data_IF_975825366983
#
_entry.id   IF_975825366983
#
_cell.length_a   1.000
_cell.length_b   1.000
_cell.length_c   1.000
_cell.angle_alpha   90.00
_cell.angle_beta   90.00
_cell.angle_gamma   90.00
#
_symmetry.space_group_name_H-M   'P 1'
#
loop_
_entity.id
_entity.type
_entity.pdbx_description
1 polymer ?
#
# COMPACT_ATOMS: atom_id res chain seq x y z
N UNK A 1 3.58 -14.18 -21.02
CA UNK A 1 2.17 -14.69 -21.33
C UNK A 1 1.42 -13.49 -21.05
N UNK A 2 0.36 -12.40 -21.59
CA UNK A 2 -0.23 -11.75 -21.15
C UNK A 2 -1.75 -12.11 -20.83
N UNK A 3 -2.06 -12.56 -19.36
CA UNK A 3 -3.00 -12.73 -18.96
C UNK A 3 -4.31 -11.81 -18.75
N UNK A 4 -5.79 -11.91 -18.74
CA UNK A 4 -6.77 -10.87 -18.35
C UNK A 4 -7.68 -11.31 -17.36
N UNK A 5 -7.87 -12.24 -17.02
CA UNK A 5 -8.87 -11.90 -15.50
C UNK A 5 -7.91 -12.37 -14.05
N UNK A 6 -8.03 -11.60 -13.34
CA UNK A 6 -7.05 -11.30 -11.88
C UNK A 6 -6.97 -13.44 -11.44
N UNK A 7 -8.08 -13.61 -11.62
CA UNK A 7 -7.72 -15.28 -11.58
C UNK A 7 -6.44 -16.18 -12.34
N UNK A 8 -6.14 -15.27 -13.49
CA UNK A 8 -5.04 -15.91 -14.61
C UNK A 8 -3.84 -15.53 -13.56
N UNK A 9 -3.69 -14.06 -13.91
CA UNK A 9 -2.61 -13.47 -12.96
C UNK A 9 -2.50 -13.77 -11.19
N UNK A 10 -3.05 -14.04 -10.70
CA UNK A 10 -3.13 -14.99 -9.26
C UNK A 10 -2.46 -15.78 -9.77
N UNK A 11 -2.98 -17.32 -10.74
CA UNK A 11 -2.34 -18.25 -10.91
C UNK A 11 -0.66 -18.77 -11.33
N UNK A 12 -0.53 -17.29 -12.08
CA UNK A 12 0.40 -17.30 -12.44
C UNK A 12 1.51 -16.26 -11.65
N UNK A 13 1.56 -15.95 -10.71
CA UNK A 13 2.26 -16.10 -8.93
C UNK A 13 2.36 -16.92 -8.55
N UNK A 14 1.19 -17.98 -8.61
CA UNK A 14 1.04 -19.05 -7.33
C UNK A 14 1.90 -20.42 -7.99
N UNK A 15 2.96 -20.59 -8.76
CA UNK A 15 3.37 -21.78 -9.48
C UNK A 15 4.06 -22.69 -8.75
N UNK A 16 3.69 -23.68 -8.65
CA UNK A 16 4.77 -24.61 -7.38
C UNK A 16 6.41 -24.49 -6.82
N UNK A 17 6.72 -24.13 -8.29
CA UNK A 17 8.40 -23.88 -8.36
C UNK A 17 8.63 -22.72 -8.46
N UNK A 18 9.28 -22.35 -7.58
CA UNK A 18 9.85 -20.48 -7.69
C UNK A 18 11.58 -21.02 -7.82
N UNK A 19 11.56 -20.07 -8.50
CA UNK A 19 13.38 -19.92 -9.00
C UNK A 19 14.06 -18.67 -8.16
N UNK A 20 13.17 -17.50 -7.62
CA UNK A 20 12.78 -16.06 -7.40
C UNK A 20 11.32 -16.04 -6.27
N UNK A 21 11.16 -15.73 -5.34
CA UNK A 21 10.76 -14.46 -4.91
C UNK A 21 10.13 -13.08 -4.94
N UNK A 22 9.54 -12.75 -5.63
CA UNK A 22 9.03 -11.20 -5.62
C UNK A 22 7.81 -10.87 -5.01
N UNK A 23 7.91 -10.03 -4.32
CA UNK A 23 6.69 -9.27 -4.44
C UNK A 23 5.80 -9.08 -5.84
N UNK A 24 4.92 -9.94 -5.60
CA UNK A 24 3.84 -9.60 -7.35
C UNK A 24 3.00 -8.48 -6.94
N UNK A 25 2.42 -7.09 -7.56
CA UNK A 25 1.38 -6.47 -7.08
C UNK A 25 0.52 -6.43 -8.55
N UNK A 26 -0.54 -7.48 -8.09
CA UNK A 26 -1.66 -7.69 -9.16
C UNK A 26 -2.80 -6.88 -9.15
N UNK A 27 -3.52 -6.12 -10.02
CA UNK A 27 -4.03 -4.96 -9.86
C UNK A 27 -5.56 -5.18 -11.16
N UNK A 28 -6.53 -4.75 -10.76
CA UNK A 28 -7.87 -4.58 -11.88
C UNK A 28 -8.44 -2.87 -11.99
N UNK A 29 -9.62 -2.93 -13.01
CA UNK A 29 -9.95 -1.59 -13.02
C UNK A 29 -11.05 -1.30 -12.43
N UNK A 30 -11.47 -2.75 -11.82
CA UNK A 30 -12.78 -2.05 -10.48
C UNK A 30 -12.47 -2.22 -9.10
N UNK A 31 -10.89 -2.07 -8.78
CA UNK A 31 -10.31 -1.69 -7.54
C UNK A 31 -9.41 -3.25 -6.61
N UNK A 32 -9.57 -3.97 -7.42
CA UNK A 32 -9.34 -5.66 -6.48
C UNK A 32 -7.63 -5.15 -6.95
N UNK A 33 -7.09 -5.19 -5.68
CA UNK A 33 -5.67 -5.29 -5.42
C UNK A 33 -4.77 -6.19 -4.35
N UNK A 34 -3.69 -6.81 -4.72
CA UNK A 34 -3.13 -8.20 -4.21
C UNK A 34 -1.92 -8.05 -4.39
N UNK A 35 -1.65 -7.78 -3.13
CA UNK A 35 0.36 -7.79 -3.21
C UNK A 35 1.25 -9.25 -2.61
N UNK A 36 1.05 -10.34 -3.86
CA UNK A 36 1.34 -12.21 -3.48
C UNK A 36 2.82 -11.55 -3.16
N UNK A 37 3.21 -12.31 -1.81
CA UNK A 37 4.30 -12.29 -1.33
C UNK A 37 4.87 -13.83 -1.75
N UNK A 38 5.16 -14.00 -2.25
CA UNK A 38 6.33 -15.23 -2.52
C UNK A 38 7.04 -15.84 -1.57
N UNK A 39 7.80 -17.28 -1.47
CA UNK A 39 8.81 -17.37 -0.82
C UNK A 39 8.60 -19.07 -2.08
N UNK A 40 9.98 -19.37 -1.48
CA UNK A 40 10.38 -20.56 -2.72
C UNK A 40 9.34 -21.94 -2.55
N UNK A 41 8.74 -22.13 -0.58
CA UNK A 41 7.73 -23.24 -0.60
C UNK A 41 6.22 -22.92 -0.24
N UNK A 42 6.24 -21.51 -0.41
CA UNK A 42 4.99 -21.12 0.57
C UNK A 42 4.43 -19.29 -0.35
N UNK A 43 3.42 -18.78 0.16
CA UNK A 43 2.93 -17.64 -0.30
C UNK A 43 1.92 -16.95 0.53
N UNK A 44 1.80 -16.15 0.14
CA UNK A 44 0.27 -15.61 1.07
C UNK A 44 0.23 -14.04 -0.07
N UNK A 45 -0.82 -13.92 -0.05
CA UNK A 45 -1.46 -12.80 -1.10
C UNK A 45 -2.45 -11.91 -0.31
N UNK A 46 -1.95 -10.91 0.31
CA UNK A 46 -2.43 -9.60 0.99
C UNK A 46 -3.63 -9.04 0.00
N UNK A 47 -4.39 -8.87 0.43
CA UNK A 47 -5.09 -7.75 -0.13
C UNK A 47 -5.04 -6.07 -0.05
N UNK A 48 -5.71 -5.32 -0.73
CA UNK A 48 -5.86 -4.48 -0.37
C UNK A 48 -6.83 -4.11 0.66
N UNK A 49 -6.60 -3.65 1.32
CA UNK A 49 -7.38 -3.27 2.79
C UNK A 49 -7.92 -1.42 2.85
N UNK A 50 -9.25 -1.28 3.07
CA UNK A 50 -9.39 0.30 3.23
C UNK A 50 -8.27 1.10 1.81
N UNK A 51 -8.76 0.33 0.87
CA UNK A 51 -8.43 1.09 -0.71
C UNK A 51 -7.11 1.52 -0.52
N UNK A 52 -6.09 1.48 0.30
CA UNK A 52 -4.93 1.39 -0.09
C UNK A 52 -3.89 0.69 0.37
N UNK A 53 -2.87 0.38 -0.13
CA UNK A 53 -1.66 -0.86 0.00
C UNK A 53 -0.04 -0.30 -0.36
N UNK A 54 0.55 -0.56 0.57
CA UNK A 54 2.17 -0.29 0.28
C UNK A 54 2.62 -2.03 0.71
N UNK A 55 3.97 -1.96 -0.08
CA UNK A 55 4.47 -2.95 0.54
C UNK A 55 6.22 -2.63 0.08
N UNK A 56 6.91 -3.35 0.57
CA UNK A 56 8.39 -3.21 0.71
C UNK A 56 9.59 -4.37 0.53
N UNK A 57 10.50 -4.66 0.96
CA UNK A 57 11.37 -5.79 0.99
C UNK A 57 10.75 -6.51 2.16
N UNK A 58 10.05 -7.03 2.71
CA UNK A 58 9.77 -7.52 3.94
C UNK A 58 8.67 -8.19 3.68
N UNK A 59 8.03 -9.07 4.24
CA UNK A 59 6.59 -10.06 4.18
C UNK A 59 6.44 -9.63 5.55
N UNK A 60 4.66 -8.81 5.07
CA UNK A 60 4.00 -8.13 6.30
C UNK A 60 3.14 -9.57 6.74
N UNK A 61 3.12 -10.67 6.11
CA UNK A 61 2.20 -11.63 6.89
C UNK A 61 2.64 -12.31 7.73
N UNK A 62 2.23 -12.83 8.82
CA UNK A 62 2.78 -13.39 10.20
C UNK A 62 3.24 -14.99 9.91
N UNK A 63 2.44 -15.73 8.74
CA UNK A 63 2.27 -16.86 8.42
C UNK A 63 4.47 -17.10 7.42
N UNK A 64 4.37 -15.87 7.09
CA UNK A 64 5.42 -15.81 5.87
C UNK A 64 6.54 -15.25 6.78
N UNK A 65 6.52 -14.48 7.70
CA UNK A 65 7.80 -13.96 8.26
C UNK A 65 8.87 -14.95 9.09
N UNK A 66 8.58 -16.11 9.13
CA UNK A 66 9.80 -16.80 9.30
C UNK A 66 10.92 -17.42 8.53
N UNK A 67 10.20 -17.30 7.02
CA UNK A 67 11.25 -17.29 5.94
C UNK A 67 11.78 -15.94 5.49
N UNK A 68 11.74 -14.85 6.38
CA UNK A 68 12.80 -14.09 6.07
C UNK A 68 14.64 -13.93 5.93
N UNK A 69 14.88 -13.68 4.83
CA UNK A 69 16.61 -14.46 4.81
C UNK A 69 17.30 -13.99 6.09
N UNK A 70 16.88 -12.97 6.21
CA UNK A 70 17.46 -11.99 7.40
C UNK A 70 16.66 -11.20 8.38
N UNK A 71 16.06 -11.34 9.75
CA UNK A 71 15.33 -10.69 10.13
C UNK A 71 15.89 -9.63 10.94
N UNK A 72 17.12 -9.46 11.19
CA UNK A 72 17.89 -8.59 11.71
C UNK A 72 17.99 -7.03 10.65
N UNK A 73 18.03 -7.49 9.67
CA UNK A 73 18.34 -6.46 8.45
C UNK A 73 17.44 -5.88 7.74
N UNK A 74 16.08 -5.88 8.01
CA UNK A 74 15.26 -5.38 7.48
C UNK A 74 14.79 -4.20 8.07
N UNK A 75 15.40 -3.29 8.76
CA UNK A 75 15.16 -1.73 9.11
C UNK A 75 14.79 -1.04 8.51
N UNK A 76 15.47 -0.74 7.43
CA UNK A 76 14.95 -0.03 6.31
C UNK A 76 13.62 -0.02 5.65
N UNK A 77 13.63 -1.64 5.47
CA UNK A 77 12.18 -2.02 4.81
C UNK A 77 11.12 -1.94 5.88
N UNK A 78 11.13 -1.73 6.88
CA UNK A 78 10.05 -1.43 7.64
C UNK A 78 9.71 0.20 8.06
N UNK A 79 10.79 0.91 7.81
CA UNK A 79 10.33 2.39 8.16
C UNK A 79 9.92 2.68 6.58
N UNK A 80 10.40 2.55 5.79
CA UNK A 80 9.89 2.30 4.17
C UNK A 80 8.42 2.10 4.33
N UNK A 81 8.04 1.41 4.45
CA UNK A 81 6.70 0.25 4.94
C UNK A 81 6.02 1.14 5.41
N UNK A 82 6.28 1.70 6.50
CA UNK A 82 5.35 2.83 7.75
C UNK A 82 5.46 4.25 6.91
N UNK A 83 6.36 4.48 6.12
CA UNK A 83 6.68 6.00 5.73
C UNK A 83 5.32 6.19 4.78
N UNK A 84 5.40 4.89 3.54
CA UNK A 84 4.52 5.35 2.50
C UNK A 84 2.78 4.88 3.04
N UNK A 85 3.06 3.72 4.03
CA UNK A 85 1.70 3.79 4.64
C UNK A 85 0.85 5.00 5.14
N UNK A 86 1.74 5.93 5.70
CA UNK A 86 1.42 7.23 6.15
C UNK A 86 1.15 8.17 5.28
N UNK A 87 1.94 8.12 4.65
CA UNK A 87 1.86 9.03 3.39
C UNK A 87 0.93 8.75 2.36
N UNK A 88 0.07 7.31 2.38
CA UNK A 88 -1.02 7.43 1.37
C UNK A 88 -2.43 7.73 2.68
N UNK A 89 -2.41 7.55 3.91
CA UNK A 89 -3.12 7.63 4.51
C UNK A 89 -3.29 9.64 4.48
N UNK A 90 -2.56 10.10 4.56
CA UNK A 90 -2.18 11.39 5.14
C UNK A 90 -3.01 12.03 3.62
N UNK A 91 -3.09 11.18 2.55
CA UNK A 91 -3.62 12.01 1.53
C UNK A 91 -4.70 10.77 0.89
N UNK A 92 -5.44 10.51 1.42
CA UNK A 92 -6.34 9.53 1.03
C UNK A 92 -7.69 10.45 0.46
N UNK A 93 -8.37 10.00 -0.46
CA UNK A 93 -9.12 10.53 -0.71
C UNK A 93 -8.58 11.70 -1.79
N UNK A 94 -7.62 12.09 -2.40
CA UNK A 94 -6.91 12.71 -2.57
C UNK A 94 -5.57 12.78 -3.44
N UNK A 95 -5.35 11.33 -3.28
CA UNK A 95 -4.13 10.52 -4.25
C UNK A 95 -4.09 11.21 -5.60
N UNK A 96 -3.13 11.05 -6.86
CA UNK A 96 -3.31 11.60 -8.01
C UNK A 96 -2.26 11.37 -8.79
N UNK A 97 -1.97 10.89 -9.90
CA UNK A 97 -0.71 10.77 -10.47
C UNK A 97 0.38 11.35 -10.44
N UNK A 98 0.26 12.79 -9.90
CA UNK A 98 1.37 13.81 -9.58
C UNK A 98 1.20 14.06 -8.10
N UNK A 99 0.30 13.69 -7.68
CA UNK A 99 0.75 13.46 -5.83
C UNK A 99 1.70 12.10 -5.95
N UNK A 100 0.99 11.39 -6.26
CA UNK A 100 2.13 9.76 -5.98
C UNK A 100 3.39 10.18 -6.72
N UNK A 101 3.48 10.87 -7.73
CA UNK A 101 5.37 10.91 -7.71
C UNK A 101 5.93 12.06 -6.67
N UNK A 102 5.20 13.17 -6.36
CA UNK A 102 5.58 13.51 -5.50
C UNK A 102 5.64 12.97 -4.14
N UNK A 103 4.77 12.33 -3.41
CA UNK A 103 5.06 10.60 -2.18
C UNK A 103 6.86 10.25 -2.62
N UNK A 104 6.61 9.44 -4.03
CA UNK A 104 7.98 9.06 -4.15
C UNK A 104 9.51 9.97 -3.78
N UNK A 105 9.50 10.94 -4.38
CA UNK A 105 10.42 11.89 -3.89
C UNK A 105 10.65 11.55 -2.21
N UNK A 106 9.99 11.10 -1.43
CA UNK A 106 10.08 11.54 -0.01
C UNK A 106 11.24 10.98 0.08
N UNK A 107 12.21 11.65 0.97
CA UNK A 107 13.52 11.33 2.23
C UNK A 107 13.43 11.45 3.35
N UNK A 108 12.30 10.69 3.90
CA UNK A 108 12.38 10.17 5.58
C UNK A 108 13.57 9.08 5.59
N UNK A 109 14.15 8.81 6.43
CA UNK A 109 15.24 8.15 6.53
C UNK A 109 16.35 7.78 5.57
N UNK A 110 16.16 9.42 4.91
CA UNK A 110 17.44 9.75 4.43
C UNK A 110 18.89 8.92 5.03
N UNK A 111 19.94 7.97 3.94
CA UNK A 111 19.86 8.10 2.40
C UNK A 111 19.10 6.53 2.15
N UNK A 112 18.45 5.98 3.11
CA UNK A 112 17.68 4.59 2.89
C UNK A 112 15.89 5.12 3.06
N UNK A 113 16.08 6.40 2.52
CA UNK A 113 14.40 6.77 2.15
C UNK A 113 13.66 5.46 1.08
N UNK A 114 12.49 6.49 0.99
CA UNK A 114 11.70 6.10 -0.43
C UNK A 114 12.29 5.95 -1.64
N UNK A 115 13.20 7.63 -1.99
CA UNK A 115 13.97 7.82 -2.82
C UNK A 115 14.79 7.60 -2.39
N UNK A 116 15.68 6.45 -2.92
CA UNK A 116 16.79 5.90 -1.70
C UNK A 116 18.17 6.75 -2.80
N UNK A 117 19.10 6.92 -1.71
CA UNK A 117 20.21 7.50 -2.55
C UNK A 117 21.75 7.16 -1.75
N UNK A 118 21.64 5.48 -1.62
CA UNK A 118 23.16 5.15 -1.02
C UNK A 118 23.76 4.92 -2.12
N UNK A 119 24.91 4.22 -1.16
CA UNK A 119 26.34 3.79 -2.44
C UNK A 119 25.91 2.19 -3.02
N UNK A 120 25.63 1.42 -2.58
CA UNK A 120 25.62 -0.26 -2.94
C UNK A 120 24.29 -0.23 -3.50
N UNK A 121 22.82 0.66 -3.01
CA UNK A 121 21.56 0.69 -3.87
C UNK A 121 20.72 2.32 -3.99
N UNK A 122 20.37 2.43 -4.83
CA UNK A 122 19.51 3.55 -5.10
C UNK A 122 18.31 3.17 -6.00
N UNK A 123 17.31 4.62 -5.89
CA UNK A 123 16.62 4.33 -6.95
C UNK A 123 17.09 4.49 -7.88
N UNK A 124 16.62 3.77 -8.85
CA UNK A 124 17.22 3.61 -10.47
C UNK A 124 15.76 4.14 -11.70
N UNK A 125 14.74 4.39 -11.00
CA UNK A 125 13.71 4.21 -12.13
C UNK A 125 12.68 4.57 -10.86
N UNK A 126 11.21 5.11 -11.63
CA UNK A 126 9.73 4.90 -10.74
C UNK A 126 8.79 4.96 -12.16
N UNK A 127 7.77 4.11 -11.30
CA UNK A 127 6.64 3.97 -12.28
C UNK A 127 5.05 4.15 -11.80
N UNK A 128 4.11 4.99 -12.31
CA UNK A 128 3.33 4.49 -12.09
C UNK A 128 2.38 4.41 -13.11
N UNK A 129 0.80 3.29 -12.60
CA UNK A 129 0.04 2.49 -13.63
C UNK A 129 -0.89 3.16 -12.91
N UNK A 130 -1.83 3.42 -14.14
CA UNK A 130 -3.20 4.00 -14.39
C UNK A 130 -3.56 2.56 -14.94
N UNK A 131 -4.13 1.71 -14.20
CA UNK A 131 -4.52 0.79 -14.79
C UNK A 131 -6.29 0.67 -15.36
N UNK A 132 -7.00 1.59 -15.32
CA UNK A 132 -8.38 2.11 -15.32
C UNK A 132 -8.41 2.90 -16.76
N UNK A 133 -7.37 3.62 -16.95
CA UNK A 133 -7.34 4.64 -17.90
C UNK A 133 -6.19 3.97 -19.11
N UNK A 134 -5.28 2.48 -18.61
CA UNK A 134 -4.59 1.77 -19.29
C UNK A 134 -3.21 3.33 -19.61
N UNK A 135 -2.84 4.08 -18.57
CA UNK A 135 -1.49 4.76 -18.95
C UNK A 135 -0.84 4.11 -18.16
N UNK A 136 0.69 4.66 -17.99
CA UNK A 136 1.52 4.47 -17.74
C UNK A 136 2.79 6.04 -17.53
N UNK A 137 3.00 6.29 -16.08
CA UNK A 137 4.04 7.22 -16.20
C UNK A 137 5.40 6.91 -15.87
N UNK A 138 6.59 6.89 -16.98
CA UNK A 138 7.71 6.03 -16.24
C UNK A 138 9.28 7.09 -15.97
N UNK A 139 9.62 7.27 -15.67
CA UNK A 139 10.86 8.14 -15.37
C UNK A 139 11.70 7.04 -14.71
N UNK A 140 13.38 7.98 -15.18
CA UNK A 140 14.62 7.27 -15.53
C UNK A 140 15.18 7.94 -14.05
N UNK A 141 15.81 7.17 -13.33
CA UNK A 141 16.91 8.14 -12.16
C UNK A 141 15.65 7.71 -10.68
N UNK A 142 16.36 8.41 -10.08
CA UNK A 142 15.35 8.64 -8.67
C UNK A 142 14.54 10.14 -9.07
N UNK A 143 13.43 9.73 -8.47
CA UNK A 143 11.91 10.31 -8.82
C UNK A 143 12.50 11.88 -7.98
N UNK A 144 13.85 12.56 -7.72
CA UNK A 144 13.62 13.86 -7.31
C UNK A 144 14.30 14.90 -8.00
N UNK A 145 14.76 15.93 -7.52
CA UNK A 145 15.60 16.44 -8.87
C UNK A 145 15.11 17.14 -9.59
N UNK A 146 15.41 17.00 -10.85
CA UNK A 146 15.06 17.30 -12.34
C UNK A 146 14.07 16.39 -13.02
N UNK A 147 13.75 15.15 -12.13
CA UNK A 147 13.23 14.23 -12.56
C UNK A 147 12.19 14.03 -13.53
N UNK A 148 11.77 13.81 -14.71
CA UNK A 148 10.53 13.79 -15.40
C UNK A 148 10.13 12.49 -15.83
N UNK A 149 8.92 12.28 -15.77
CA UNK A 149 7.92 11.17 -15.97
C UNK A 149 7.61 11.03 -17.63
N UNK A 150 7.81 10.49 -18.66
CA UNK A 150 7.06 9.98 -19.56
C UNK A 150 5.57 9.52 -19.54
N UNK A 151 4.89 9.97 -20.24
CA UNK A 151 3.48 9.29 -20.65
C UNK A 151 3.55 8.25 -21.44
N UNK A 152 2.92 7.08 -21.11
CA UNK A 152 2.61 6.01 -22.03
C UNK A 152 1.30 5.05 -21.95
N UNK A 153 0.96 5.18 -22.95
CA UNK A 153 -0.81 4.43 -23.08
C UNK A 153 0.57 2.91 -23.42
N UNK A 154 -1.03 2.17 -22.37
CA UNK A 154 -0.99 0.86 -22.45
C UNK A 154 -1.76 0.07 -23.54
N UNK A 155 -1.10 -0.32 -24.92
CA UNK A 155 -1.88 -1.06 -25.39
C UNK A 155 -2.75 -1.86 -24.87
N UNK A 156 -3.62 -2.34 -25.35
CA UNK A 156 -4.06 -3.58 -24.66
C UNK A 156 -3.93 -4.15 -26.22
N UNK A 157 -3.35 -6.27 -26.14
CA UNK A 157 -3.71 -6.83 -27.27
C UNK A 157 -4.55 -7.29 -26.98
N UNK A 158 -5.71 -7.45 -28.34
CA UNK A 158 -6.82 -7.34 -28.62
C UNK A 158 -7.97 -8.65 -28.45
N UNK A 159 -9.34 -7.90 -27.38
CA UNK A 159 -10.62 -9.02 -27.81
C UNK A 159 -11.52 -8.11 -27.33
N UNK A 160 -12.89 -8.37 -28.05
CA UNK A 160 -13.96 -7.79 -27.51
C UNK A 160 -14.22 -7.56 -26.71
N UNK A 161 -15.61 -6.28 -26.56
CA UNK A 161 -16.31 -5.71 -25.76
C UNK A 161 -16.98 -6.78 -24.96
N UNK A 162 -16.36 -7.27 -23.54
CA UNK A 162 -17.15 -7.77 -22.22
C UNK A 162 -17.85 -6.04 -21.89
N UNK A 163 -18.95 -6.07 -20.96
CA UNK A 163 -19.83 -4.70 -20.27
C UNK A 163 -18.46 -4.04 -20.09
N UNK A 164 -18.53 -2.48 -19.90
CA UNK A 164 -17.83 -1.40 -19.77
C UNK A 164 -18.23 -1.74 -18.12
N UNK A 165 -17.02 -1.11 -17.35
CA UNK A 165 -17.57 -0.42 -16.24
C UNK A 165 -18.30 -0.05 -16.08
N UNK A 166 -19.40 0.71 -15.00
CA UNK A 166 -20.79 1.71 -14.81
C UNK A 166 -19.50 2.71 -14.81
N UNK A 167 -19.42 4.03 -15.43
CA UNK A 167 -18.61 4.99 -14.39
C UNK A 167 -18.64 4.90 -12.80
N UNK A 168 -17.55 4.50 -11.94
CA UNK A 168 -17.67 5.06 -10.77
C UNK A 168 -18.63 5.83 -10.30
N UNK A 169 -19.60 5.94 -9.50
CA UNK A 169 -20.78 7.13 -8.68
C UNK A 169 -19.33 7.66 -7.91
N UNK A 170 -18.51 7.39 -7.44
CA UNK A 170 -17.25 8.08 -6.76
C UNK A 170 -16.19 8.67 -7.92
N UNK A 171 -16.65 9.91 -8.50
CA UNK A 171 -15.58 10.35 -8.70
C UNK A 171 -14.18 10.73 -7.51
N UNK A 172 -13.29 10.84 -7.95
CA UNK A 172 -12.07 11.21 -6.93
C UNK A 172 -12.80 12.29 -6.33
N UNK A 173 -13.75 12.50 -5.21
CA UNK A 173 -14.53 13.17 -5.03
C UNK A 173 -15.16 13.15 -3.76
N UNK A 174 -14.08 13.18 -2.90
CA UNK A 174 -15.05 13.17 -1.39
C UNK A 174 -16.23 13.98 -1.33
N UNK A 175 -17.21 13.22 -0.79
CA UNK A 175 -18.12 14.02 -0.24
C UNK A 175 -17.56 14.94 1.01
N UNK A 176 -17.88 15.91 1.13
CA UNK A 176 -17.64 17.07 2.05
C UNK A 176 -18.44 16.56 3.23
N UNK A 177 -17.97 16.37 4.39
CA UNK A 177 -18.26 16.81 5.58
C UNK A 177 -19.73 15.96 6.58
N UNK A 178 -19.66 15.04 7.09
CA UNK A 178 -20.48 15.56 8.25
C UNK A 178 -19.35 15.41 9.95
N UNK A 179 -19.80 16.41 10.22
CA UNK A 179 -18.90 17.20 11.25
C UNK A 179 -20.17 16.06 12.78
N UNK A 180 -19.53 15.21 13.25
CA UNK A 180 -20.22 15.17 14.41
C UNK A 180 -19.28 15.89 15.76
N UNK A 181 -20.81 17.21 15.30
CA UNK A 181 -21.28 17.95 17.00
C UNK A 181 -22.11 17.65 18.10
N UNK A 182 -21.70 17.82 19.06
CA UNK A 182 -22.16 17.70 20.54
C UNK A 182 -24.01 18.08 20.62
N UNK A 183 -24.13 16.91 20.82
CA UNK A 183 -25.64 17.34 21.40
C UNK A 183 -26.30 16.57 22.79
N UNK A 184 -26.28 17.01 23.55
CA UNK A 184 -26.43 16.74 25.12
C UNK A 184 -28.03 16.40 25.72
N UNK A 185 -27.40 16.05 26.65
CA UNK A 185 -28.35 16.44 28.36
C UNK A 185 -30.04 15.48 27.69
N UNK A 186 -30.38 14.60 29.54
CA UNK A 186 -31.50 14.11 29.75
C UNK A 186 -31.70 12.88 30.20
N UNK A 187 -30.96 12.20 31.18
CA UNK A 187 -31.55 12.87 32.23
C UNK A 187 -32.78 11.73 33.29
N UNK A 188 -32.10 10.88 33.93
CA UNK A 188 -33.24 10.89 35.04
C UNK A 188 -32.46 9.13 35.88
N UNK A 189 -32.27 9.05 36.85
CA UNK A 189 -31.36 8.40 38.10
C UNK A 189 -31.78 7.13 38.60
N UNK A 190 -30.82 6.68 39.45
CA UNK A 190 -31.15 5.57 40.28
C UNK A 190 -29.98 4.24 39.94
N UNK A 191 -28.65 4.03 40.92
CA UNK A 191 -28.94 3.88 42.37
C UNK A 191 -27.79 2.52 42.45
N UNK A 192 -26.97 3.15 44.01
CA UNK A 192 -26.21 2.36 44.37
C UNK A 192 -24.59 2.27 43.81
N UNK A 193 -23.73 2.66 44.29
CA UNK A 193 -22.88 2.38 45.15
C UNK A 193 -22.66 1.74 46.33
N UNK A 194 -21.91 0.51 46.83
CA UNK A 194 -20.64 1.42 47.93
C UNK A 194 -19.28 0.72 46.93
N UNK A 195 -18.34 1.72 47.67
CA UNK A 195 -16.95 2.14 47.54
C UNK A 195 -16.20 1.15 48.28
N UNK A 196 -14.74 0.61 47.35
CA UNK A 196 -14.01 0.28 47.82
C UNK A 196 -12.65 0.42 47.02
N UNK A 197 -11.96 1.67 46.79
CA UNK A 197 -11.06 2.27 47.88
C UNK A 197 -9.15 1.64 47.23
N UNK A 198 -8.89 3.26 46.81
CA UNK A 198 -8.17 3.45 45.88
C UNK A 198 -6.75 3.14 46.84
N UNK A 199 -5.53 2.47 46.93
CA UNK A 199 -4.06 3.13 47.44
C UNK A 199 -3.20 2.24 46.46
N UNK A 200 -2.00 3.28 45.73
CA UNK A 200 -0.71 3.07 45.64
C UNK A 200 0.01 4.12 46.15
N UNK A 201 1.26 4.38 46.27
CA UNK A 201 2.47 3.33 45.95
C UNK A 201 3.50 2.78 47.32
N UNK A 202 4.81 1.82 46.61
CA UNK A 202 5.77 2.27 46.89
C UNK A 202 6.41 0.85 48.50
N UNK A 203 7.14 -0.15 47.53
CA UNK A 203 8.82 -0.25 47.71
C UNK A 203 8.93 -1.43 47.26
N UNK A 204 10.46 -1.13 47.34
CA UNK A 204 11.08 -2.44 46.51
C UNK A 204 12.02 -3.02 48.03
N UNK A 205 11.86 -4.53 47.39
CA UNK A 205 13.33 -5.61 47.97
C UNK A 205 13.55 -6.49 46.89
#
# INVERSE_FOLDING_TARGET
>A
MAVRRLGEAMDACLLPQRASNYNNVIADPWGEVYSVEGSVTDYEAPYIEDDILAHTNHYLSPAMRHLEADRNDIGDSILRYHRAMRLLRENFGQLSPERLMDLLKDHANYPASICRHGIETVTVFSILIDVTHRRAWIGRGRPCGDHVYRIHALSATARPPGPHPPASPRGWGCPAGRRAGPGGAGGSASGNSPAVGRRRPGQAR
#
